data_IF_626703022374
#
_entry.id   IF_626703022374
#
_cell.length_a   1.000
_cell.length_b   1.000
_cell.length_c   1.000
_cell.angle_alpha   90.00
_cell.angle_beta   90.00
_cell.angle_gamma   90.00
#
_symmetry.space_group_name_H-M   'P 1'
#
loop_
_entity.id
_entity.type
_entity.pdbx_description
1 polymer ?
#
# COMPACT_ATOMS: atom_id res chain seq x y z
N UNK A 1 -2.34 17.67 -16.38
CA UNK A 1 -1.83 18.03 -17.81
C UNK A 1 -2.50 16.47 -18.70
N UNK A 2 -2.78 16.39 -19.48
CA UNK A 2 -3.18 15.40 -20.27
C UNK A 2 -2.01 14.09 -20.87
N UNK A 3 -1.64 12.98 -20.62
CA UNK A 3 -0.87 12.48 -21.21
C UNK A 3 -1.26 11.54 -21.89
N UNK A 4 -1.92 11.16 -23.38
CA UNK A 4 -2.26 10.51 -24.04
C UNK A 4 -1.68 9.58 -24.96
N UNK A 5 -1.42 8.95 -25.38
CA UNK A 5 -0.93 8.10 -26.44
C UNK A 5 0.67 8.09 -26.54
N UNK A 6 1.59 9.02 -25.51
CA UNK A 6 2.67 9.31 -25.29
C UNK A 6 3.76 8.35 -25.33
N UNK A 7 5.21 8.87 -25.88
CA UNK A 7 6.37 7.78 -25.57
C UNK A 7 7.13 8.74 -24.92
N UNK A 8 7.61 8.06 -24.15
CA UNK A 8 8.76 8.85 -23.11
C UNK A 8 9.71 7.87 -22.73
N UNK A 9 11.12 8.16 -23.34
CA UNK A 9 12.27 7.57 -23.45
C UNK A 9 13.43 8.33 -23.56
N UNK A 10 14.47 7.83 -22.67
CA UNK A 10 16.19 8.28 -23.01
C UNK A 10 16.40 9.12 -22.22
N UNK A 11 15.25 9.87 -20.74
CA UNK A 11 15.43 10.92 -20.36
C UNK A 11 17.09 10.79 -18.95
N UNK A 12 17.34 11.72 -19.20
CA UNK A 12 18.81 11.70 -17.98
C UNK A 12 18.11 11.46 -16.78
N UNK A 13 16.98 11.78 -16.52
CA UNK A 13 16.38 11.99 -15.04
C UNK A 13 14.70 10.21 -15.36
N UNK A 14 14.02 11.29 -14.61
CA UNK A 14 12.50 10.36 -14.63
C UNK A 14 11.70 10.68 -16.19
N UNK A 15 10.86 10.25 -16.81
CA UNK A 15 10.47 10.22 -17.39
C UNK A 15 9.38 11.31 -17.61
N UNK A 16 8.64 11.28 -16.69
CA UNK A 16 7.96 12.07 -16.09
C UNK A 16 7.94 12.85 -14.64
N UNK A 17 8.54 14.18 -14.57
CA UNK A 17 8.83 14.89 -13.16
C UNK A 17 8.08 15.76 -12.79
N UNK A 18 6.77 15.32 -12.05
CA UNK A 18 5.53 16.15 -11.78
C UNK A 18 5.88 17.12 -10.29
N UNK A 19 5.65 18.00 -10.19
CA UNK A 19 5.78 18.96 -8.99
C UNK A 19 4.34 20.15 -8.63
N UNK A 20 3.79 19.53 -7.64
CA UNK A 20 2.19 20.19 -7.59
C UNK A 20 1.39 19.88 -8.85
N UNK A 21 1.86 19.29 -9.26
CA UNK A 21 1.11 18.43 -10.77
C UNK A 21 0.10 17.13 -10.81
N UNK A 22 -0.89 16.95 -11.23
CA UNK A 22 -2.14 16.37 -11.41
C UNK A 22 -2.47 15.91 -13.18
N UNK A 23 -1.12 14.83 -13.50
CA UNK A 23 -1.65 14.24 -14.89
C UNK A 23 -2.73 12.87 -14.88
N UNK A 24 -3.62 13.64 -15.62
CA UNK A 24 -4.43 12.20 -16.90
C UNK A 24 -3.34 11.30 -17.43
N UNK A 25 -3.11 10.65 -17.52
CA UNK A 25 -1.96 9.61 -18.13
C UNK A 25 -2.43 8.18 -18.79
N UNK A 26 -2.91 8.33 -19.95
CA UNK A 26 -3.08 6.85 -20.46
C UNK A 26 -2.85 6.37 -21.61
N UNK A 27 -2.80 4.84 -22.14
CA UNK A 27 -2.58 4.66 -23.45
C UNK A 27 -1.07 4.73 -23.87
N UNK A 28 -0.26 4.90 -22.75
CA UNK A 28 1.69 6.21 -22.94
C UNK A 28 2.69 4.60 -22.27
N UNK A 29 3.85 4.97 -23.23
CA UNK A 29 5.34 4.37 -22.70
C UNK A 29 5.96 5.03 -22.49
N UNK A 30 6.50 4.72 -21.17
CA UNK A 30 7.43 5.44 -19.95
C UNK A 30 9.04 4.13 -19.92
N UNK A 31 9.92 4.41 -20.92
CA UNK A 31 10.85 3.70 -20.94
C UNK A 31 12.11 3.87 -21.22
N UNK A 32 13.51 3.21 -20.55
CA UNK A 32 14.59 3.71 -20.65
C UNK A 32 14.95 5.12 -20.23
N UNK A 33 14.41 5.22 -19.19
CA UNK A 33 14.44 6.95 -18.75
C UNK A 33 15.80 6.98 -17.47
N UNK A 34 16.67 7.54 -17.26
CA UNK A 34 17.74 7.48 -15.95
C UNK A 34 17.38 6.92 -14.70
N UNK A 35 16.45 7.68 -14.11
CA UNK A 35 15.47 7.28 -12.82
C UNK A 35 14.52 6.64 -12.82
N UNK A 36 12.94 7.42 -12.72
CA UNK A 36 11.60 6.63 -12.84
C UNK A 36 10.75 7.19 -14.05
N UNK A 37 9.97 5.94 -14.53
CA UNK A 37 9.23 5.75 -15.55
C UNK A 37 8.52 7.50 -15.27
N UNK A 38 7.92 7.71 -14.05
CA UNK A 38 7.36 8.79 -13.65
C UNK A 38 7.53 8.70 -12.42
N UNK A 39 7.93 10.32 -11.43
CA UNK A 39 8.34 10.59 -10.77
C UNK A 39 6.56 11.79 -10.22
N UNK A 40 6.00 11.76 -9.42
CA UNK A 40 5.04 12.79 -8.72
C UNK A 40 5.32 12.78 -7.26
N UNK A 41 6.05 14.15 -7.28
CA UNK A 41 6.35 14.05 -5.92
C UNK A 41 5.54 14.47 -4.52
N UNK A 42 5.08 14.45 -3.11
CA UNK A 42 4.54 14.37 -2.43
C UNK A 42 3.45 15.31 -2.34
N UNK A 43 3.21 16.66 -3.38
CA UNK A 43 2.57 18.09 -3.55
C UNK A 43 1.67 17.16 -4.91
N UNK A 44 2.05 16.81 -5.66
CA UNK A 44 1.56 16.12 -6.79
C UNK A 44 0.61 14.89 -6.81
N UNK A 45 -0.12 14.10 -7.65
CA UNK A 45 -0.97 13.12 -7.53
C UNK A 45 -1.52 12.57 -9.23
N UNK A 46 -2.24 12.17 -9.35
CA UNK A 46 -3.05 11.84 -10.54
C UNK A 46 -4.55 12.64 -10.82
N UNK A 47 -4.98 13.02 -11.86
CA UNK A 47 -6.20 13.45 -11.81
C UNK A 47 -6.89 13.08 -11.16
N UNK A 48 -7.86 12.98 -11.38
CA UNK A 48 -9.03 12.50 -10.35
C UNK A 48 -11.08 12.77 -10.99
N UNK A 49 -10.54 13.39 -12.42
CA UNK A 49 -11.56 13.79 -13.07
C UNK A 49 -12.80 12.66 -13.76
N UNK A 50 -11.94 11.15 -13.63
CA UNK A 50 -12.28 9.80 -14.25
C UNK A 50 -11.65 8.78 -13.12
N UNK A 51 -12.35 7.50 -13.20
CA UNK A 51 -11.36 6.41 -12.25
C UNK A 51 -11.76 4.96 -13.32
N UNK A 52 -10.75 4.49 -13.69
CA UNK A 52 -9.09 5.17 -13.48
C UNK A 52 -8.84 6.56 -14.53
N UNK A 53 -8.05 6.99 -13.67
CA UNK A 53 -7.00 8.23 -14.73
C UNK A 53 -5.95 8.06 -15.17
N UNK A 54 -5.22 6.93 -14.74
CA UNK A 54 -3.91 5.85 -14.86
C UNK A 54 -4.38 4.72 -15.64
N UNK A 55 -4.39 4.62 -16.65
CA UNK A 55 -4.76 3.86 -17.65
C UNK A 55 -3.95 3.41 -18.84
N UNK A 56 -3.72 1.35 -19.10
CA UNK A 56 -3.12 1.16 -20.18
C UNK A 56 -1.56 1.69 -21.00
N UNK A 57 -0.92 1.96 -19.82
CA UNK A 57 0.02 2.05 -19.96
C UNK A 57 1.06 1.01 -19.65
N UNK A 58 2.55 1.27 -20.26
CA UNK A 58 3.94 0.86 -20.37
C UNK A 58 4.78 1.64 -19.51
N UNK A 59 5.24 0.85 -18.55
CA UNK A 59 6.73 1.27 -17.71
C UNK A 59 7.70 0.30 -17.78
N UNK A 60 9.03 0.43 -18.22
CA UNK A 60 9.49 -0.65 -18.18
C UNK A 60 10.75 -0.19 -18.63
N UNK A 61 12.12 -0.63 -17.81
CA UNK A 61 13.64 -0.62 -18.20
C UNK A 61 13.58 1.43 -18.00
N UNK A 62 13.17 1.17 -17.46
CA UNK A 62 13.82 2.84 -16.29
C UNK A 62 14.65 2.28 -15.40
N UNK A 63 15.40 3.36 -14.96
CA UNK A 63 16.43 3.15 -13.92
C UNK A 63 16.27 2.35 -12.75
N UNK A 64 15.42 3.31 -11.82
CA UNK A 64 14.43 3.69 -11.02
C UNK A 64 13.58 2.30 -10.61
N UNK A 65 12.25 3.19 -10.40
CA UNK A 65 11.08 2.81 -10.26
C UNK A 65 10.01 2.88 -11.44
N UNK A 66 9.21 2.05 -11.89
CA UNK A 66 8.49 2.46 -12.80
C UNK A 66 7.51 3.56 -12.08
N UNK A 67 6.88 3.61 -11.24
CA UNK A 67 5.93 4.81 -11.01
C UNK A 67 6.41 5.13 -9.04
N UNK A 68 6.74 6.49 -8.82
CA UNK A 68 6.50 6.85 -8.17
C UNK A 68 5.40 7.72 -8.03
N UNK A 69 4.36 7.34 -6.81
CA UNK A 69 3.03 8.33 -6.48
C UNK A 69 3.19 8.42 -5.12
N UNK A 70 1.92 9.15 -4.36
CA UNK A 70 1.82 9.62 -3.22
C UNK A 70 0.89 9.09 -3.17
N UNK A 71 0.63 8.10 -1.74
CA UNK A 71 -0.39 6.89 -1.75
C UNK A 71 -2.35 6.78 -1.85
N UNK A 72 -2.47 7.83 -1.72
CA UNK A 72 -3.63 8.61 -2.15
C UNK A 72 -4.28 8.60 -3.43
N UNK A 73 -3.25 8.53 -4.00
CA UNK A 73 -3.62 7.49 -5.78
C UNK A 73 -3.33 6.72 -6.42
N UNK A 74 -3.19 5.39 -5.34
CA UNK A 74 -3.24 4.26 -5.89
C UNK A 74 -4.48 3.71 -6.38
N UNK A 75 -5.24 4.18 -6.24
CA UNK A 75 -6.52 3.70 -6.72
C UNK A 75 -6.74 4.26 -7.77
N UNK A 76 -6.13 5.39 -8.53
CA UNK A 76 -6.37 5.80 -9.77
C UNK A 76 -5.37 5.15 -11.02
N UNK A 77 -4.64 4.20 -10.43
CA UNK A 77 -3.83 3.32 -10.89
C UNK A 77 -5.04 2.29 -11.72
N UNK A 78 -5.07 1.67 -13.36
CA UNK A 78 -5.55 0.68 -13.59
C UNK A 78 -4.83 -0.80 -13.15
N UNK A 79 -6.06 -1.78 -13.58
CA UNK A 79 -5.22 -3.06 -13.42
C UNK A 79 -4.74 -3.67 -14.75
N UNK A 80 -5.07 -2.48 -16.19
CA UNK A 80 -4.26 -3.02 -17.38
C UNK A 80 -3.19 -2.46 -17.59
N UNK A 81 -2.32 -1.41 -17.04
CA UNK A 81 -1.33 -0.87 -16.63
C UNK A 81 -0.14 -2.25 -16.27
N UNK A 82 0.82 -2.00 -16.82
CA UNK A 82 2.28 -3.11 -16.84
C UNK A 82 3.39 -2.18 -15.97
N UNK A 83 4.00 -3.16 -15.20
CA UNK A 83 5.64 -1.87 -14.49
C UNK A 83 6.67 -2.75 -14.13
N UNK A 84 6.86 -3.74 -15.10
CA UNK A 84 7.45 -5.02 -15.22
C UNK A 84 8.73 -4.66 -16.05
N UNK A 85 10.24 -5.09 -15.73
CA UNK A 85 11.25 -4.69 -16.76
C UNK A 85 11.96 -3.69 -15.88
N UNK A 86 11.44 -3.23 -14.89
CA UNK A 86 12.72 -1.80 -14.32
C UNK A 86 13.70 -1.99 -13.64
N UNK A 87 14.60 -1.61 -12.79
CA UNK A 87 15.53 -1.76 -11.97
C UNK A 87 14.71 -2.16 -10.64
N UNK A 88 13.93 -1.70 -10.46
CA UNK A 88 12.58 -1.24 -9.39
C UNK A 88 11.55 -1.92 -9.57
N UNK A 89 10.99 -2.89 -9.71
CA UNK A 89 9.75 -3.57 -10.48
C UNK A 89 8.99 -3.46 -8.60
N UNK A 90 8.59 -2.26 -8.81
CA UNK A 90 7.45 -1.86 -7.90
C UNK A 90 6.78 -0.67 -8.16
N UNK A 91 5.50 -0.05 -7.82
CA UNK A 91 5.15 1.11 -7.65
C UNK A 91 5.39 1.66 -6.36
N UNK A 92 6.09 2.40 -6.62
CA UNK A 92 6.38 3.32 -4.93
C UNK A 92 5.33 4.19 -4.65
N UNK A 93 4.90 3.86 -3.48
CA UNK A 93 4.02 4.39 -2.74
C UNK A 93 4.81 5.70 -1.85
N UNK A 94 5.06 6.89 -2.00
CA UNK A 94 4.99 7.99 -1.00
C UNK A 94 4.40 8.12 0.21
N UNK A 95 5.12 8.96 1.32
CA UNK A 95 4.09 9.43 2.01
C UNK A 95 3.05 9.97 2.12
N UNK A 96 1.96 9.52 2.58
CA UNK A 96 0.73 10.44 2.12
C UNK A 96 -0.61 9.97 2.84
N UNK A 97 -1.64 10.71 3.46
CA UNK A 97 -2.96 10.11 3.64
C UNK A 97 -4.20 10.22 2.43
N UNK A 98 -4.09 8.61 2.81
CA UNK A 98 -5.59 8.37 1.92
C UNK A 98 -6.51 8.63 2.28
N UNK A 99 -7.15 9.92 1.88
CA UNK A 99 -7.80 10.86 2.08
C UNK A 99 -9.32 10.51 1.79
N UNK A 100 -9.50 10.06 0.69
CA UNK A 100 -10.78 9.89 -0.10
C UNK A 100 -10.84 8.22 -0.02
N UNK A 101 -11.88 7.65 -0.18
CA UNK A 101 -12.42 6.42 -0.27
C UNK A 101 -11.71 6.02 -1.74
N UNK A 102 -11.18 4.63 -1.76
CA UNK A 102 -10.40 3.92 -3.36
C UNK A 102 -10.16 2.23 -3.18
N UNK A 103 -9.87 2.04 -4.20
CA UNK A 103 -9.92 0.43 -4.33
C UNK A 103 -7.98 0.77 -4.38
N UNK A 104 -7.58 -0.27 -3.82
CA UNK A 104 -5.90 -0.78 -4.57
C UNK A 104 -6.04 -1.91 -4.78
N UNK A 105 -6.16 -2.26 -6.33
CA UNK A 105 -6.16 -3.37 -7.44
C UNK A 105 -4.85 -3.92 -7.09
N UNK A 106 -4.96 -5.19 -7.70
CA UNK A 106 -3.77 -6.38 -8.31
C UNK A 106 -3.26 -5.30 -9.16
N UNK A 107 -1.77 -5.45 -9.46
CA UNK A 107 -0.43 -5.10 -10.38
C UNK A 107 -0.07 -5.99 -10.67
N UNK A 108 0.67 -5.81 -11.88
CA UNK A 108 1.83 -6.92 -12.20
C UNK A 108 3.21 -6.83 -11.48
N UNK A 109 2.94 -6.05 -10.89
CA UNK A 109 4.41 -5.27 -9.65
C UNK A 109 4.01 -5.12 -7.80
N UNK A 110 4.25 -5.49 -7.02
CA UNK A 110 3.96 -4.93 -5.81
C UNK A 110 3.83 -3.53 -5.95
N UNK A 111 3.48 -2.76 -4.87
CA UNK A 111 3.02 -1.57 -4.04
C UNK A 111 4.32 -1.58 -3.22
N UNK A 112 5.01 -0.92 -2.49
CA UNK A 112 5.54 -0.63 -2.37
C UNK A 112 5.97 0.95 -1.40
N UNK A 113 5.25 0.94 0.05
CA UNK A 113 5.67 1.96 0.62
C UNK A 113 6.57 2.64 1.29
N UNK A 114 6.86 3.73 0.80
CA UNK A 114 8.70 4.12 1.18
C UNK A 114 8.29 5.21 2.31
N UNK A 115 7.24 5.46 2.49
CA UNK A 115 6.95 6.47 3.97
C UNK A 115 6.05 6.38 4.41
N UNK A 116 5.09 6.83 5.49
CA UNK A 116 4.03 7.12 6.12
C UNK A 116 2.66 7.16 5.34
N UNK A 117 2.02 6.04 6.00
CA UNK A 117 0.91 5.86 4.93
C UNK A 117 -0.45 6.26 5.54
N UNK A 118 -1.56 6.86 6.43
CA UNK A 118 -2.43 7.11 6.62
C UNK A 118 -3.55 6.84 5.78
N UNK A 119 -4.68 6.20 6.40
CA UNK A 119 -6.21 5.81 5.95
C UNK A 119 -7.20 6.55 7.30
N UNK A 120 -7.76 8.01 7.07
CA UNK A 120 -8.23 8.64 7.57
C UNK A 120 -8.43 10.27 6.97
N UNK A 121 -9.80 10.79 7.78
CA UNK A 121 -10.18 12.03 6.94
C UNK A 121 -11.36 12.30 7.33
N UNK A 122 -11.80 13.43 7.40
CA UNK A 122 -13.44 14.05 7.70
C UNK A 122 -14.29 13.47 7.55
N UNK A 123 -14.30 12.49 6.25
CA UNK A 123 -15.48 12.00 5.50
C UNK A 123 -15.03 10.34 5.90
N UNK A 124 -14.37 9.86 6.87
CA UNK A 124 -13.92 8.43 7.22
C UNK A 124 -13.49 7.77 5.61
N UNK A 125 -12.58 7.96 4.88
CA UNK A 125 -11.99 6.89 3.63
C UNK A 125 -12.24 5.58 4.33
N UNK A 126 -12.55 5.21 3.64
CA UNK A 126 -12.54 3.67 3.35
C UNK A 126 -11.42 2.99 2.20
N UNK A 127 -10.22 2.52 2.39
CA UNK A 127 -9.16 1.62 1.98
C UNK A 127 -10.16 0.49 1.49
N UNK A 128 -9.74 -0.30 0.23
CA UNK A 128 -9.94 -1.08 -0.01
C UNK A 128 -8.98 -1.76 -0.91
N UNK A 129 -8.32 -2.90 -0.53
CA UNK A 129 -7.13 -3.54 -0.80
C UNK A 129 -7.37 -5.26 -1.37
N UNK A 130 -7.83 -4.98 -3.10
CA UNK A 130 -8.38 -6.33 -3.66
C UNK A 130 -7.45 -7.96 -3.57
N UNK A 131 -8.30 -8.78 -3.51
CA UNK A 131 -7.44 -9.99 -3.59
C UNK A 131 -6.16 -10.21 -4.95
N UNK A 132 -5.45 -10.92 -4.34
CA UNK A 132 -3.95 -10.46 -5.19
C UNK A 132 -3.04 -9.52 -5.17
N UNK A 133 -3.71 -8.32 -3.97
CA UNK A 133 -2.84 -7.38 -4.11
C UNK A 133 -1.80 -7.48 -3.46
N UNK A 134 -0.31 -7.28 -3.60
CA UNK A 134 0.94 -7.34 -2.78
C UNK A 134 1.18 -5.92 -2.11
N UNK A 135 1.38 -5.53 -1.00
CA UNK A 135 1.67 -3.98 -0.38
C UNK A 135 2.98 -4.23 0.40
N UNK A 136 4.10 -3.98 0.00
CA UNK A 136 5.68 -4.27 0.82
C UNK A 136 5.96 -2.90 1.53
N UNK A 137 6.25 -2.68 2.54
CA UNK A 137 7.12 -1.34 3.22
C UNK A 137 8.73 -1.90 3.51
N UNK A 138 9.28 -0.66 3.10
CA UNK A 138 10.76 -0.21 3.66
C UNK A 138 10.79 -0.01 4.94
N UNK A 139 12.32 -0.31 5.53
CA UNK A 139 12.55 0.29 6.55
C UNK A 139 11.96 1.17 7.49
N UNK A 140 11.09 1.03 8.86
CA UNK A 140 10.36 2.03 9.56
C UNK A 140 9.01 2.42 9.19
N UNK A 141 8.96 2.22 8.27
CA UNK A 141 7.42 2.93 7.58
C UNK A 141 6.04 2.12 8.03
N UNK A 142 4.98 2.83 8.61
CA UNK A 142 4.02 1.86 8.92
C UNK A 142 2.74 2.31 7.92
N UNK A 143 2.27 1.44 8.07
CA UNK A 143 0.55 1.93 7.84
C UNK A 143 -0.78 2.50 9.29
N UNK A 144 -1.01 3.19 9.14
CA UNK A 144 -2.13 3.91 10.24
C UNK A 144 -3.56 3.98 9.84
N UNK A 145 -4.24 3.64 10.22
CA UNK A 145 -5.75 3.31 9.66
C UNK A 145 -6.70 3.98 10.97
N UNK A 146 -7.24 5.41 10.65
CA UNK A 146 -8.31 5.69 12.20
C UNK A 146 -7.28 6.30 13.13
N UNK A 147 -6.41 7.16 12.92
CA UNK A 147 -4.99 7.25 13.54
C UNK A 147 -5.66 8.65 14.51
N UNK A 148 -6.28 9.94 13.44
CA UNK A 148 -6.28 10.51 13.92
C UNK A 148 -7.25 11.17 13.68
N UNK A 149 -7.97 10.92 12.45
CA UNK A 149 -9.50 10.82 12.46
C UNK A 149 -10.04 9.44 11.72
N UNK A 150 -11.43 9.52 11.13
CA UNK A 150 -12.03 8.17 11.43
C UNK A 150 -11.42 7.53 9.83
N UNK A 151 -10.97 6.61 9.76
CA UNK A 151 -10.90 5.89 8.70
C UNK A 151 -11.25 4.25 8.49
N UNK A 152 -11.62 3.43 7.56
CA UNK A 152 -11.30 1.90 7.72
C UNK A 152 -10.59 1.02 6.59
N UNK A 153 -9.97 0.39 6.59
CA UNK A 153 -9.22 -0.47 6.16
C UNK A 153 -10.13 -2.24 5.51
N UNK A 154 -10.53 -2.29 4.49
CA UNK A 154 -11.50 -3.08 4.19
C UNK A 154 -10.55 -4.42 2.90
N UNK A 155 -9.56 -5.26 3.89
CA UNK A 155 -9.26 -6.34 3.23
C UNK A 155 -10.04 -7.51 2.32
N UNK A 156 -9.70 -7.48 1.09
CA UNK A 156 -10.62 -8.70 0.18
C UNK A 156 -10.05 -9.87 -0.16
N UNK A 157 -9.23 -10.82 0.74
CA UNK A 157 -8.38 -11.52 0.35
C UNK A 157 -8.92 -13.02 0.03
N UNK A 158 -9.95 -12.99 -0.77
CA UNK A 158 -10.84 -14.67 -0.67
C UNK A 158 -10.09 -15.61 -1.95
N UNK A 159 -9.26 -15.30 -2.75
CA UNK A 159 -8.69 -16.11 -3.47
C UNK A 159 -7.27 -16.35 -3.42
N UNK A 160 -6.49 -15.22 -3.97
CA UNK A 160 -5.26 -15.02 -4.26
C UNK A 160 -4.54 -14.89 -2.94
N UNK A 161 -5.48 -14.19 -2.02
CA UNK A 161 -4.93 -13.32 -0.87
C UNK A 161 -4.45 -12.34 -0.62
N UNK A 162 -4.29 -11.32 -0.07
CA UNK A 162 -3.09 -10.07 0.15
C UNK A 162 -2.24 -10.16 0.64
N UNK A 163 -1.44 -9.44 0.40
CA UNK A 163 -0.04 -9.78 0.95
C UNK A 163 1.02 -8.27 1.24
N UNK A 164 1.08 -7.81 3.01
CA UNK A 164 1.45 -6.91 3.61
C UNK A 164 2.74 -7.11 4.23
N UNK A 165 3.97 -7.43 3.50
CA UNK A 165 4.80 -7.36 4.32
C UNK A 165 6.73 -6.60 4.24
N UNK A 166 7.76 -6.57 4.12
CA UNK A 166 8.50 -5.55 4.06
C UNK A 166 9.39 -6.04 2.87
N UNK A 167 9.92 -5.20 2.38
CA UNK A 167 10.13 -4.38 0.73
C UNK A 167 11.08 -5.88 0.53
N UNK A 168 12.22 -6.60 1.23
CA UNK A 168 12.66 -8.19 1.13
C UNK A 168 11.86 -9.03 1.13
N UNK A 169 12.34 -10.04 0.30
CA UNK A 169 11.46 -11.24 0.72
C UNK A 169 12.43 -12.32 0.21
N UNK A 170 12.74 -13.26 1.07
CA UNK A 170 12.11 -13.06 2.29
C UNK A 170 12.77 -11.98 2.80
N UNK A 171 11.86 -11.51 4.10
CA UNK A 171 11.96 -10.32 4.68
C UNK A 171 13.08 -10.93 6.22
N UNK A 172 13.51 -9.90 7.09
CA UNK A 172 13.40 -10.07 8.49
C UNK A 172 12.37 -9.66 9.67
N UNK A 173 12.47 -9.99 10.55
CA UNK A 173 11.47 -9.70 11.97
C UNK A 173 11.76 -8.55 12.14
N UNK A 174 10.80 -7.56 12.01
CA UNK A 174 11.04 -5.94 12.03
C UNK A 174 11.21 -5.48 11.06
N UNK A 175 11.49 -5.83 9.96
CA UNK A 175 12.06 -4.92 8.95
C UNK A 175 11.09 -3.59 8.47
N UNK A 176 9.71 -3.67 9.01
CA UNK A 176 8.63 -2.37 8.73
C UNK A 176 8.05 -2.23 10.43
N UNK A 177 7.18 -1.40 10.63
CA UNK A 177 6.60 -0.81 11.69
C UNK A 177 5.29 -1.89 12.02
N UNK A 178 4.70 -2.31 11.09
CA UNK A 178 3.53 -2.85 11.60
C UNK A 178 2.25 -2.05 10.29
N UNK A 179 1.35 -3.01 10.77
CA UNK A 179 -0.64 -2.11 10.54
C UNK A 179 -0.94 -1.87 11.88
N UNK A 180 -1.65 -0.87 12.24
CA UNK A 180 -2.06 0.15 13.05
C UNK A 180 -3.56 0.64 13.02
N UNK A 181 -4.11 0.19 13.46
CA UNK A 181 -5.68 0.24 13.62
C UNK A 181 -6.06 0.98 14.81
N UNK A 182 -6.15 2.10 14.63
CA UNK A 182 -6.39 3.36 15.52
C UNK A 182 -7.75 3.61 16.32
N UNK A 183 -8.30 4.19 17.00
CA UNK A 183 -9.07 4.60 18.20
C UNK A 183 -10.01 5.38 17.18
N UNK A 184 -9.72 5.92 16.27
CA UNK A 184 -11.12 6.22 15.29
C UNK A 184 -11.52 5.44 14.21
N UNK A 185 -10.76 4.21 13.87
CA UNK A 185 -11.04 3.09 13.31
C UNK A 185 -12.50 2.97 13.11
N UNK A 186 -12.94 2.98 11.33
CA UNK A 186 -14.63 2.24 11.49
C UNK A 186 -14.24 0.85 12.36
N UNK A 187 -14.88 0.37 13.35
CA UNK A 187 -14.94 -1.20 13.59
C UNK A 187 -15.32 -2.08 12.79
N UNK A 188 -16.56 -1.67 12.35
CA UNK A 188 -17.54 -2.47 11.42
C UNK A 188 -17.39 -2.35 10.03
N UNK A 189 -16.53 -1.55 9.34
CA UNK A 189 -16.10 -1.45 8.26
C UNK A 189 -14.29 -1.97 8.40
N UNK A 190 -13.79 -1.58 9.09
CA UNK A 190 -12.67 -2.65 9.51
C UNK A 190 -12.46 -3.74 9.09
N UNK A 191 -12.14 -4.49 8.17
CA UNK A 191 -11.86 -6.25 7.95
C UNK A 191 -10.80 -6.61 7.23
N UNK A 192 -10.09 -7.16 8.04
CA UNK A 192 -8.65 -8.07 7.30
C UNK A 192 -9.62 -9.57 6.68
N UNK A 193 -9.58 -9.68 5.55
CA UNK A 193 -9.89 -10.97 5.54
C UNK A 193 -9.23 -11.41 4.27
N UNK A 194 -8.43 -12.94 4.52
CA UNK A 194 -7.80 -13.45 3.31
C UNK A 194 -6.63 -12.69 3.69
N UNK A 195 -5.75 -12.02 4.75
CA UNK A 195 -4.84 -11.27 4.68
C UNK A 195 -3.16 -12.60 5.21
N UNK A 196 -2.31 -12.04 4.37
CA UNK A 196 -0.98 -12.22 4.81
C UNK A 196 -0.09 -11.39 5.36
N UNK A 197 -0.13 -11.22 6.77
CA UNK A 197 0.75 -10.17 6.69
C UNK A 197 2.35 -10.65 7.59
N UNK A 198 3.39 -9.85 7.78
CA UNK A 198 4.69 -10.74 8.05
C UNK A 198 5.79 -9.81 8.07
N UNK A 199 7.08 -9.76 8.66
CA UNK A 199 7.92 -9.09 9.27
C UNK A 199 8.17 -7.92 9.88
N UNK A 200 6.77 -7.49 10.64
CA UNK A 200 6.41 -6.68 10.61
C UNK A 200 7.30 -6.41 12.56
N UNK A 201 6.45 -5.07 13.17
CA UNK A 201 6.74 -5.39 14.55
C UNK A 201 7.76 -3.92 15.06
N UNK A 202 8.46 -3.96 14.26
CA UNK A 202 9.63 -2.47 14.47
C UNK A 202 9.08 -1.14 15.06
N UNK A 203 7.35 -1.24 15.48
CA UNK A 203 6.63 -0.63 16.39
C UNK A 203 7.08 -0.74 18.05
N UNK A 204 7.55 -2.29 18.19
CA UNK A 204 7.80 -2.68 19.55
C UNK A 204 6.57 -3.35 19.86
N UNK A 205 5.45 -3.70 19.42
CA UNK A 205 4.12 -3.98 19.75
C UNK A 205 3.61 -5.39 18.79
N UNK A 206 3.34 -5.25 17.43
CA UNK A 206 3.29 -6.62 16.49
C UNK A 206 2.82 -6.02 14.85
N UNK A 207 2.60 -7.25 13.96
CA UNK A 207 2.73 -6.62 12.58
C UNK A 207 0.81 -6.51 12.39
N UNK A 208 0.12 -7.03 13.53
CA UNK A 208 -0.79 -5.99 13.44
C UNK A 208 -1.02 -5.40 15.39
N UNK A 209 -1.34 -4.12 15.16
CA UNK A 209 -1.78 -3.48 16.60
C UNK A 209 -3.39 -2.73 16.55
N UNK A 210 -4.31 -3.85 17.07
CA UNK A 210 -5.39 -2.89 17.21
C UNK A 210 -5.13 -1.96 18.63
N UNK A 211 -5.57 -1.07 18.02
CA UNK A 211 -5.57 0.45 18.91
C UNK A 211 -7.29 1.12 19.66
N UNK A 212 -8.11 0.70 20.68
CA UNK A 212 -9.24 0.58 20.54
C UNK A 212 -9.95 0.55 19.22
N UNK A 213 -9.53 -0.03 18.37
CA UNK A 213 -10.46 -0.51 17.39
C UNK A 213 -10.86 -1.87 17.26
N UNK A 214 -12.07 -1.94 17.09
CA UNK A 214 -12.79 -3.52 17.61
C UNK A 214 -13.08 -3.99 16.12
N UNK A 215 -12.17 -3.59 14.59
CA UNK A 215 -12.54 -4.46 13.91
C UNK A 215 -12.43 -5.70 13.62
N UNK A 216 -12.42 -6.82 12.49
CA UNK A 216 -12.06 -7.88 12.60
C UNK A 216 -10.99 -8.44 11.56
N UNK A 217 -10.20 -9.45 11.98
CA UNK A 217 -9.08 -10.43 11.16
C UNK A 217 -9.40 -11.65 11.02
N UNK A 218 -9.96 -12.26 9.85
CA UNK A 218 -10.19 -13.84 9.48
C UNK A 218 -9.81 -14.00 8.13
N UNK A 219 -9.71 -15.50 8.35
CA UNK A 219 -8.33 -16.39 7.09
C UNK A 219 -7.53 -15.96 6.88
N UNK A 220 -6.61 -15.37 7.55
CA UNK A 220 -5.66 -14.63 7.92
C UNK A 220 -4.41 -15.10 8.19
N UNK A 221 -3.13 -14.78 7.81
CA UNK A 221 -1.71 -15.43 8.28
C UNK A 221 -1.26 -14.27 9.24
N UNK A 222 -0.53 -14.72 10.00
CA UNK A 222 -0.06 -13.60 10.32
C UNK A 222 1.33 -14.31 11.26
N UNK A 223 2.87 -13.43 10.64
CA UNK A 223 3.52 -14.39 10.89
C UNK A 223 4.87 -13.49 10.46
N UNK A 224 5.83 -14.15 11.76
CA UNK A 224 7.35 -13.91 11.71
C UNK A 224 7.27 -12.49 12.16
N UNK A 225 6.88 -11.61 13.26
CA UNK A 225 6.75 -10.45 13.58
C UNK A 225 7.86 -10.38 15.23
N UNK A 226 8.97 -9.19 14.89
CA UNK A 226 9.77 -9.20 15.93
C UNK A 226 9.36 -8.80 17.15
N UNK A 227 8.23 -8.87 17.51
CA UNK A 227 7.38 -9.21 18.64
C UNK A 227 6.10 -10.21 18.72
N UNK A 228 5.14 -9.34 18.76
CA UNK A 228 3.72 -9.90 18.54
C UNK A 228 3.22 -10.18 17.27
N UNK A 229 2.72 -11.31 17.08
CA UNK A 229 1.48 -11.25 15.58
C UNK A 229 1.03 -10.31 15.73
N UNK A 230 -0.34 -10.44 16.41
CA UNK A 230 -1.33 -9.68 16.69
C UNK A 230 -1.01 -8.69 18.41
N UNK A 231 -1.41 -7.78 18.34
CA UNK A 231 -1.28 -7.00 19.70
C UNK A 231 -2.57 -5.93 19.76
N UNK A 232 -2.90 -5.71 20.57
CA UNK A 232 -4.24 -5.18 21.38
C UNK A 232 -4.35 -4.29 22.32
N UNK A 233 -4.47 -3.24 22.76
CA UNK A 233 -4.91 -2.22 23.67
C UNK A 233 -6.61 -1.69 23.47
N UNK A 234 -6.86 -1.74 24.98
CA UNK A 234 -8.37 -1.30 24.93
C UNK A 234 -9.58 -1.83 23.79
N UNK A 235 -9.49 -3.02 23.18
CA UNK A 235 -9.65 -3.77 22.25
C UNK A 235 -10.32 -4.57 22.06
N UNK A 236 -11.42 -5.01 21.38
CA UNK A 236 -11.96 -6.39 21.34
C UNK A 236 -12.30 -7.13 19.82
N UNK A 237 -11.04 -6.99 19.12
CA UNK A 237 -11.18 -7.41 17.60
C UNK A 237 -11.84 -9.01 17.36
N UNK A 238 -12.69 -8.92 16.13
CA UNK A 238 -13.04 -10.46 15.98
C UNK A 238 -11.63 -11.04 15.50
N UNK A 239 -11.65 -12.42 15.92
CA UNK A 239 -10.01 -13.11 15.14
C UNK A 239 -10.87 -14.25 14.78
N UNK A 240 -10.93 -14.99 13.94
CA UNK A 240 -10.91 -16.53 13.31
C UNK A 240 -10.38 -16.77 12.24
N UNK A 241 -10.07 -18.10 12.31
CA UNK A 241 -9.24 -18.77 11.22
C UNK A 241 -8.06 -17.95 10.85
N UNK A 242 -7.34 -17.36 11.87
CA UNK A 242 -6.17 -16.93 11.85
C UNK A 242 -4.95 -17.92 12.15
N UNK A 243 -3.83 -17.74 11.34
CA UNK A 243 -2.41 -19.20 11.27
C UNK A 243 -1.61 -18.25 11.86
N UNK A 244 -0.87 -18.47 13.00
CA UNK A 244 0.38 -17.85 13.20
C UNK A 244 1.57 -18.61 13.01
N UNK A 245 2.56 -18.17 12.99
CA UNK A 245 3.59 -19.12 12.47
C UNK A 245 5.03 -17.75 12.91
N UNK A 246 5.84 -18.13 14.22
CA UNK A 246 7.23 -17.46 14.34
C UNK A 246 7.20 -15.91 14.52
N UNK A 247 6.52 -15.59 15.37
CA UNK A 247 6.07 -14.44 16.16
C UNK A 247 6.66 -14.13 17.41
N UNK A 248 7.54 -13.41 17.46
CA UNK A 248 9.00 -13.48 18.77
C UNK A 248 8.56 -13.52 20.29
N UNK A 249 7.73 -12.56 20.21
CA UNK A 249 7.05 -12.37 21.49
C UNK A 249 6.00 -13.65 21.71
N UNK A 250 4.66 -14.07 20.82
CA UNK A 250 3.85 -14.90 20.88
C UNK A 250 3.03 -14.37 19.72
N UNK A 251 2.05 -14.95 19.77
CA UNK A 251 1.01 -14.47 18.63
C UNK A 251 -0.27 -13.87 18.95
N UNK A 252 -0.99 -14.01 20.25
CA UNK A 252 -1.79 -12.57 20.68
C UNK A 252 -1.35 -12.24 21.80
N UNK A 253 -1.29 -10.78 22.19
CA UNK A 253 -1.56 -10.12 23.26
C UNK A 253 -2.62 -9.28 23.28
#
# INVERSE_FOLDING_TARGET
PVLDGVTVRHSSRDGVNGVTAFPLIRNSTFSDNAEDGIYLDTNSGLDRSASPTFSGNVLTRNGEYAMSVPADYAGEIDSTSTFTGNTFDFIRLLADTVSVSQTWQAQDVPFLGSGEILVEGASGPALTVEDGAVVRFDAGVRMIVGGWNNGSLFVDGHTAGVVFSSRASPGTPGAWQGLQLGDRCNDAATVLDGLTIEYGGANGLGNVYFYQCDGAISNSTVRYSSTWGIYRVSSSPSIAGVTYLGNTAGDLF
#
